data_IF_847603904161
#
_entry.id   IF_847603904161
#
_cell.length_a   1.000
_cell.length_b   1.000
_cell.length_c   1.000
_cell.angle_alpha   90.00
_cell.angle_beta   90.00
_cell.angle_gamma   90.00
#
_symmetry.space_group_name_H-M   'P 1'
#
loop_
_entity.id
_entity.type
_entity.pdbx_description
1 polymer ?
#
# COMPACT_ATOMS: atom_id res chain seq x y z
N UNK A 1 -9.71 -12.85 21.43
CA UNK A 1 -8.49 -13.54 20.50
C UNK A 1 -7.72 -12.64 20.51
N UNK A 2 -6.43 -12.98 20.09
CA UNK A 2 -5.21 -12.20 20.04
C UNK A 2 -5.43 -11.09 18.65
N UNK A 3 -5.19 -10.01 18.07
CA UNK A 3 -5.04 -9.01 17.49
C UNK A 3 -3.80 -9.41 16.78
N UNK A 4 -2.64 -9.83 17.40
CA UNK A 4 -1.58 -9.81 16.68
C UNK A 4 -1.00 -10.77 15.39
N UNK A 5 -1.81 -11.72 15.20
CA UNK A 5 -1.82 -11.54 13.50
C UNK A 5 -2.28 -10.84 12.61
N UNK A 6 -3.44 -9.94 13.12
CA UNK A 6 -3.62 -9.11 12.23
C UNK A 6 -3.13 -8.27 12.25
N UNK A 7 -2.57 -7.51 13.38
CA UNK A 7 -1.10 -6.54 13.60
C UNK A 7 -0.30 -6.77 12.45
N UNK A 8 0.16 -7.73 12.85
CA UNK A 8 1.63 -8.70 12.02
C UNK A 8 0.79 -8.36 10.05
N UNK A 9 -0.42 -8.83 9.76
CA UNK A 9 -0.80 -8.86 8.57
C UNK A 9 -0.76 -7.22 7.95
N UNK A 10 -1.53 -6.48 8.63
CA UNK A 10 -1.64 -4.83 8.38
C UNK A 10 0.23 -4.20 8.15
N UNK A 11 0.33 -4.69 9.17
CA UNK A 11 1.80 -3.89 8.95
C UNK A 11 2.74 -4.46 7.78
N UNK A 12 3.18 -5.10 7.66
CA UNK A 12 3.67 -5.61 6.18
C UNK A 12 3.06 -5.90 5.00
N UNK A 13 1.74 -5.78 5.65
CA UNK A 13 0.92 -5.44 4.16
C UNK A 13 1.49 -3.47 3.93
N UNK A 14 1.51 -2.53 4.53
CA UNK A 14 1.83 -1.34 4.62
C UNK A 14 3.02 -1.27 3.71
N UNK A 15 4.30 -2.46 4.62
CA UNK A 15 5.28 -2.36 4.03
C UNK A 15 5.57 -2.65 2.31
N UNK A 16 4.86 -3.27 2.21
CA UNK A 16 4.71 -3.73 0.52
C UNK A 16 4.25 -3.09 -0.41
N UNK A 17 3.05 -2.26 0.15
CA UNK A 17 2.73 -1.28 -0.31
C UNK A 17 3.41 -0.45 -0.67
N UNK A 18 4.52 0.52 0.71
CA UNK A 18 5.28 0.94 0.86
C UNK A 18 6.81 1.00 -0.29
N UNK A 19 6.96 -0.15 -0.22
CA UNK A 19 8.20 -0.41 -0.91
C UNK A 19 7.91 -0.73 -2.67
N UNK A 20 6.40 -1.23 -3.37
CA UNK A 20 6.36 -1.02 -4.21
C UNK A 20 6.47 0.40 -4.84
N UNK A 21 5.49 1.54 -3.85
CA UNK A 21 5.61 2.68 -4.17
C UNK A 21 6.88 3.26 -4.59
N UNK A 22 7.71 3.30 -3.23
CA UNK A 22 8.69 3.75 -3.55
C UNK A 22 9.72 2.91 -4.51
N UNK A 23 9.26 2.32 -5.03
CA UNK A 23 10.04 1.66 -6.40
C UNK A 23 9.42 2.37 -7.86
N UNK A 24 8.13 2.45 -7.71
CA UNK A 24 7.16 3.33 -8.70
C UNK A 24 6.32 2.20 -9.38
N UNK A 25 6.05 0.80 -9.05
CA UNK A 25 5.46 -0.07 -9.16
C UNK A 25 3.96 0.25 -8.77
N UNK A 26 3.23 -0.25 -9.53
CA UNK A 26 1.82 -0.98 -8.88
C UNK A 26 1.82 -1.88 -8.25
N UNK A 27 0.36 -2.33 -8.39
CA UNK A 27 0.01 -4.00 -7.01
C UNK A 27 0.41 -4.97 -8.19
N UNK A 28 0.42 -4.98 -9.69
CA UNK A 28 1.03 -5.67 -10.40
C UNK A 28 2.76 -5.74 -11.31
N UNK A 29 2.92 -5.01 -10.32
CA UNK A 29 4.24 -4.54 -10.92
C UNK A 29 4.44 -3.98 -12.32
N UNK A 30 3.14 -3.10 -12.61
CA UNK A 30 3.36 -2.33 -13.95
C UNK A 30 4.70 -1.14 -13.04
N UNK A 31 4.86 -0.53 -13.73
CA UNK A 31 5.33 1.14 -13.76
C UNK A 31 4.72 2.08 -13.46
N UNK A 32 4.52 2.70 -12.69
CA UNK A 32 3.79 3.95 -12.86
C UNK A 32 3.88 4.53 -13.68
N UNK A 33 2.29 5.50 -14.82
CA UNK A 33 2.88 6.55 -15.36
C UNK A 33 2.84 7.87 -15.58
N UNK A 34 4.05 8.28 -15.86
CA UNK A 34 5.15 9.61 -15.92
C UNK A 34 4.19 10.51 -15.92
N UNK A 35 4.32 11.43 -15.22
CA UNK A 35 3.88 12.96 -15.73
C UNK A 35 3.76 12.89 -17.42
N UNK A 36 2.89 13.79 -17.22
CA UNK A 36 2.88 14.67 -19.03
C UNK A 36 4.13 15.16 -19.20
N UNK A 37 4.53 15.76 -20.50
CA UNK A 37 5.64 16.55 -20.07
C UNK A 37 6.21 18.08 -20.01
N UNK A 38 4.48 18.51 -20.12
CA UNK A 38 4.23 20.07 -19.67
C UNK A 38 4.54 20.06 -18.23
N UNK A 39 3.84 18.88 -17.64
CA UNK A 39 3.49 18.99 -16.01
C UNK A 39 4.93 18.56 -15.15
N UNK A 40 5.65 17.91 -16.25
CA UNK A 40 7.11 17.32 -15.35
C UNK A 40 8.17 18.25 -16.02
N UNK A 41 7.93 19.07 -16.90
CA UNK A 41 8.58 20.31 -16.91
C UNK A 41 8.35 21.49 -16.04
N UNK A 42 7.55 21.77 -15.50
CA UNK A 42 6.55 23.08 -14.31
C UNK A 42 7.05 22.08 -12.93
N UNK A 43 7.18 20.96 -12.88
CA UNK A 43 7.47 20.43 -11.99
C UNK A 43 9.47 19.83 -11.34
N UNK A 44 10.21 20.22 -12.59
CA UNK A 44 11.52 20.06 -12.54
C UNK A 44 11.99 18.85 -12.29
N UNK A 45 10.78 17.58 -12.33
CA UNK A 45 11.12 16.36 -12.50
C UNK A 45 9.97 15.26 -12.93
N UNK A 46 10.74 14.45 -13.89
CA UNK A 46 9.87 13.05 -14.51
C UNK A 46 9.36 12.03 -13.58
N UNK A 47 9.81 12.09 -12.36
CA UNK A 47 9.43 10.97 -11.10
C UNK A 47 8.06 11.22 -11.07
N UNK A 48 6.75 10.72 -10.64
CA UNK A 48 5.59 10.37 -9.83
C UNK A 48 5.84 11.06 -8.30
N UNK A 49 5.11 12.17 -7.96
CA UNK A 49 5.37 12.92 -6.49
C UNK A 49 4.78 11.96 -5.83
N UNK A 50 4.52 10.64 -6.24
CA UNK A 50 4.20 9.48 -4.92
C UNK A 50 6.38 8.92 -3.95
N UNK A 51 7.05 9.75 -4.65
CA UNK A 51 8.50 9.63 -4.33
C UNK A 51 9.10 11.05 -4.02
N UNK A 52 8.35 12.23 -4.03
CA UNK A 52 9.28 13.22 -4.31
C UNK A 52 9.58 14.11 -2.78
N UNK A 53 8.86 14.11 -2.03
CA UNK A 53 7.90 14.54 -0.67
C UNK A 53 8.07 13.76 0.80
N UNK A 54 7.89 12.44 0.52
CA UNK A 54 7.57 11.39 1.45
C UNK A 54 6.23 11.73 2.31
N UNK A 55 5.80 12.77 2.03
CA UNK A 55 4.18 12.95 2.79
C UNK A 55 3.01 11.78 2.44
N UNK A 56 3.19 11.27 0.69
CA UNK A 56 2.31 10.37 0.48
C UNK A 56 2.52 8.91 1.32
N UNK A 57 3.59 8.74 1.21
CA UNK A 57 4.07 7.52 2.14
C UNK A 57 4.24 7.61 3.62
N UNK A 58 4.38 8.46 4.24
CA UNK A 58 3.93 8.98 5.62
C UNK A 58 2.47 9.24 5.68
N UNK A 59 1.59 8.85 4.85
CA UNK A 59 0.46 9.34 4.88
C UNK A 59 -0.87 7.94 4.84
N UNK A 60 0.09 6.85 5.15
CA UNK A 60 -0.10 5.42 4.54
C UNK A 60 -0.07 4.99 6.75
N UNK A 61 -1.33 4.64 6.47
CA UNK A 61 -1.63 3.95 8.30
C UNK A 61 -2.22 2.80 8.10
N UNK A 62 -2.10 1.96 8.99
CA UNK A 62 -2.64 0.56 9.40
C UNK A 62 -3.85 0.67 10.37
N UNK A 63 -4.99 0.03 10.41
CA UNK A 63 -5.84 0.50 11.21
C UNK A 63 -6.25 -1.43 11.59
N UNK A 64 -6.41 -1.67 12.95
CA UNK A 64 -6.74 -3.48 12.85
C UNK A 64 -8.09 -2.80 13.65
N UNK A 65 -9.11 -3.69 13.00
CA UNK A 65 -10.58 -3.36 13.60
C UNK A 65 -10.88 -4.39 14.45
N UNK A 66 -10.45 -5.60 14.14
CA UNK A 66 -10.45 -6.97 14.88
C UNK A 66 -9.81 -7.84 14.51
N UNK A 67 -9.77 -9.01 15.35
CA UNK A 67 -8.66 -10.46 15.10
C UNK A 67 -8.85 -10.76 13.94
N UNK A 68 -9.80 -10.81 13.09
CA UNK A 68 -10.10 -10.86 11.80
C UNK A 68 -10.26 -10.10 10.89
N UNK A 69 -10.44 -8.82 11.26
CA UNK A 69 -10.42 -8.11 10.33
C UNK A 69 -9.43 -6.18 10.66
N UNK A 70 -8.98 -6.25 9.28
CA UNK A 70 -7.46 -5.06 9.24
C UNK A 70 -7.60 -3.92 8.18
N UNK A 71 -7.21 -3.00 7.63
CA UNK A 71 -7.26 -2.65 6.77
C UNK A 71 -6.04 -1.14 6.79
N UNK A 72 -5.24 -1.20 5.33
CA UNK A 72 -4.41 0.06 5.51
C UNK A 72 -5.56 0.79 4.88
N UNK A 73 -4.74 2.08 4.95
CA UNK A 73 -5.41 3.18 4.66
C UNK A 73 -4.46 4.79 4.81
N UNK A 74 -4.91 5.79 3.90
CA UNK A 74 -3.86 7.18 3.44
C UNK A 74 -5.15 7.71 5.03
N UNK A 75 -4.18 8.56 5.49
CA UNK A 75 -4.59 10.24 6.13
C UNK A 75 -3.89 11.28 6.03
N UNK A 76 -4.96 11.80 6.00
CA UNK A 76 -4.45 13.46 5.53
C UNK A 76 -4.51 14.16 4.24
N UNK A 77 -4.09 12.91 3.04
CA UNK A 77 -4.11 13.19 1.84
C UNK A 77 -5.19 12.21 1.18
N UNK A 78 -5.73 11.82 1.48
CA UNK A 78 -7.25 10.96 0.82
C UNK A 78 -7.12 10.81 -0.33
N UNK A 79 -7.99 12.52 -0.86
CA UNK A 79 -8.10 13.07 -2.22
C UNK A 79 -6.86 13.07 -3.27
N UNK A 80 -5.86 12.92 -3.16
CA UNK A 80 -4.57 12.98 -3.47
C UNK A 80 -4.41 11.70 -3.99
N UNK A 81 -4.50 10.54 -2.54
CA UNK A 81 -4.12 9.26 -2.88
C UNK A 81 -5.30 8.84 -4.05
N UNK A 82 -6.67 9.15 -3.75
CA UNK A 82 -8.06 8.41 -4.57
C UNK A 82 -7.62 8.92 -5.84
N UNK A 83 -7.02 10.26 -6.49
CA UNK A 83 -6.53 10.47 -7.81
C UNK A 83 -5.77 9.95 -8.35
N UNK A 84 -4.38 9.88 -7.62
CA UNK A 84 -3.68 8.95 -7.93
C UNK A 84 -4.19 7.72 -8.23
N UNK A 85 -4.55 6.60 -7.50
CA UNK A 85 -5.31 5.14 -7.12
C UNK A 85 -6.24 4.88 -8.04
N UNK A 86 -7.34 5.82 -8.74
CA UNK A 86 -8.06 5.80 -9.53
C UNK A 86 -7.68 6.68 -10.58
N UNK A 87 -7.36 7.19 -11.28
CA UNK A 87 -6.90 7.95 -12.25
C UNK A 87 -7.76 9.21 -12.77
N UNK A 88 -8.57 9.27 -11.53
CA UNK A 88 -9.41 10.74 -12.41
C UNK A 88 -8.94 12.32 -12.24
N UNK A 89 -9.55 12.85 -12.75
CA UNK A 89 -9.30 14.88 -13.30
C UNK A 89 -8.06 14.72 -14.01
N UNK A 90 -8.06 13.65 -14.97
CA UNK A 90 -7.15 13.71 -16.30
C UNK A 90 -5.59 12.96 -15.91
N UNK A 91 -5.46 12.73 -14.46
CA UNK A 91 -4.34 12.34 -13.93
C UNK A 91 -4.24 10.59 -14.49
N UNK A 92 -3.37 9.88 -15.03
CA UNK A 92 -2.93 8.67 -15.28
C UNK A 92 -3.27 8.02 -14.03
N UNK A 93 -4.08 6.40 -14.03
CA UNK A 93 -4.04 5.69 -12.68
C UNK A 93 -2.81 5.24 -12.22
N UNK A 94 -2.62 4.65 -10.79
CA UNK A 94 -1.48 4.12 -10.21
C UNK A 94 -2.05 3.50 -8.92
N UNK A 95 -2.56 1.90 -9.77
CA UNK A 95 -2.92 1.21 -8.74
C UNK A 95 -2.17 1.09 -7.10
N UNK A 96 -1.69 1.85 -6.35
CA UNK A 96 -0.78 1.37 -5.39
C UNK A 96 -1.02 0.85 -4.32
N UNK A 97 -2.18 1.11 -4.16
CA UNK A 97 -3.28 1.09 -2.26
C UNK A 97 -3.46 -0.62 -2.98
N UNK A 98 -3.42 -1.39 -3.73
CA UNK A 98 -3.92 -2.72 -4.01
C UNK A 98 -2.71 -3.54 -3.37
N UNK A 99 -3.32 -5.03 -3.16
CA UNK A 99 -2.30 -5.96 -2.86
C UNK A 99 -2.91 -7.31 -4.04
N UNK A 100 -1.92 -7.85 -4.70
CA UNK A 100 -2.56 -8.92 -5.33
C UNK A 100 -2.23 -10.27 -4.80
N UNK A 101 -3.11 -11.01 -4.69
CA UNK A 101 -3.63 -12.72 -4.31
C UNK A 101 -2.18 -13.17 -3.90
N UNK A 102 -1.12 -13.26 -4.56
CA UNK A 102 -0.06 -13.88 -4.51
C UNK A 102 0.30 -13.43 -2.87
N UNK A 103 0.79 -11.85 -3.24
CA UNK A 103 0.88 -11.27 -1.42
C UNK A 103 0.34 -11.75 -0.85
N UNK A 104 -1.21 -11.61 -1.17
CA UNK A 104 -2.18 -11.89 0.30
C UNK A 104 -1.74 -13.12 0.83
N UNK A 105 -2.19 -14.06 -0.13
CA UNK A 105 -1.58 -15.12 0.34
C UNK A 105 -0.11 -15.57 1.40
N UNK A 106 1.00 -14.94 1.06
CA UNK A 106 2.16 -14.92 1.58
C UNK A 106 2.05 -14.51 2.93
N UNK A 107 1.11 -13.26 3.05
CA UNK A 107 0.65 -12.51 4.26
C UNK A 107 -0.06 -13.36 5.17
N UNK A 108 -1.23 -14.41 4.41
CA UNK A 108 -1.88 -14.76 5.55
C UNK A 108 -1.19 -16.47 5.49
N UNK A 109 -0.11 -16.88 5.06
CA UNK A 109 0.11 -17.93 5.90
C UNK A 109 1.36 -17.77 6.60
N UNK A 110 2.16 -16.21 6.79
CA UNK A 110 2.77 -15.83 7.54
C UNK A 110 1.91 -15.17 8.71
N UNK A 111 1.16 -14.83 8.77
CA UNK A 111 0.55 -14.11 10.11
C UNK A 111 -0.25 -15.48 10.56
N UNK A 112 -1.35 -16.03 9.83
CA UNK A 112 -2.87 -16.86 10.64
C UNK A 112 -2.29 -18.09 10.42
N UNK A 113 -1.76 -18.41 9.38
CA UNK A 113 -1.24 -20.19 9.01
C UNK A 113 -0.07 -20.53 10.06
N UNK A 114 0.55 -19.64 10.58
CA UNK A 114 1.97 -19.96 11.10
C UNK A 114 2.19 -21.34 12.51
N UNK A 115 2.57 -22.45 11.80
CA UNK A 115 2.83 -23.14 13.05
C UNK A 115 3.04 -23.02 14.32
N UNK A 116 3.50 -22.02 14.70
CA UNK A 116 4.00 -21.41 16.09
C UNK A 116 2.89 -21.10 16.44
N UNK A 117 1.92 -20.14 15.63
CA UNK A 117 0.43 -19.59 16.75
C UNK A 117 -0.17 -20.82 16.63
N UNK A 118 -0.62 -21.97 15.87
CA UNK A 118 -0.75 -23.11 16.54
C UNK A 118 -0.67 -24.19 17.74
N UNK A 119 1.11 -23.89 17.63
CA UNK A 119 1.61 -24.40 19.15
C UNK A 119 1.40 -23.87 19.92
N UNK A 120 0.86 -22.34 20.09
CA UNK A 120 1.10 -21.06 21.07
C UNK A 120 -0.63 -21.08 21.12
N UNK A 121 -1.13 -21.65 20.67
CA UNK A 121 -3.37 -22.54 21.37
C UNK A 121 -3.86 -21.14 20.96
N UNK A 122 -3.08 -20.04 19.93
CA UNK A 122 -4.25 -19.02 19.50
C UNK A 122 -4.31 -19.54 17.89
N UNK A 123 -5.31 -19.67 17.95
CA UNK A 123 -6.29 -19.77 16.27
C UNK A 123 -7.45 -19.11 16.45
#
# INVERSE_FOLDING_TARGET
MSHKPMEGMVEDGKELVLEKTAKGYDYKHRKFTPYSKRYAKRKGSKLVNMRLSGDMLESIITEVISHDHGRIKVTNKEVIANVHNTGTGKQPQREFMNINKSNLAKLQKKHLDDPIMKILGRA
#
